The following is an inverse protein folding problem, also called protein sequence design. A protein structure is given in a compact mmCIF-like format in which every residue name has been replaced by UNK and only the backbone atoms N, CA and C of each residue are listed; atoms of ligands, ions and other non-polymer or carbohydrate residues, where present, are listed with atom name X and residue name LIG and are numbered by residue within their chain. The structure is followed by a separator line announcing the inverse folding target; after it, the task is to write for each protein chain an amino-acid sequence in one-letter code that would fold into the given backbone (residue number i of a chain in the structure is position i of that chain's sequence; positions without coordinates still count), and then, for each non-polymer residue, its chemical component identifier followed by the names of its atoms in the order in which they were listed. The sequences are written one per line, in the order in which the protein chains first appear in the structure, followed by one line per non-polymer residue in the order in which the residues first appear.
data_IF_175038499872
#
_entry.id   IF_175038499872
#
_cell.length_a   1.000
_cell.length_b   1.000
_cell.length_c   1.000
_cell.angle_alpha   90.00
_cell.angle_beta   90.00
_cell.angle_gamma   90.00
#
_symmetry.space_group_name_H-M   'P 1'
#
loop_
_entity.id
_entity.type
_entity.pdbx_description
1 polymer ?
#
# COMPACT_ATOMS: atom_id res chain seq x y z
N UNK A 1 -27.00 -12.39 12.38
CA UNK A 1 -26.20 -11.99 13.63
C UNK A 1 -25.45 -12.04 12.86
N UNK A 2 -24.72 -11.88 12.83
CA UNK A 2 -23.32 -11.43 12.07
C UNK A 2 -22.17 -11.63 13.31
N UNK A 3 -21.81 -12.26 14.20
CA UNK A 3 -21.18 -12.44 14.44
C UNK A 3 -20.11 -12.16 13.77
N UNK A 4 -19.41 -11.43 12.96
CA UNK A 4 -18.54 -10.94 12.55
C UNK A 4 -17.66 -10.44 12.95
N UNK A 5 -16.13 -10.76 13.41
CA UNK A 5 -15.25 -10.95 14.27
C UNK A 5 -14.24 -10.02 12.96
N UNK A 6 -14.15 -8.80 12.97
CA UNK A 6 -12.86 -7.88 12.09
C UNK A 6 -11.96 -7.82 12.95
N UNK A 7 -10.95 -8.31 12.41
CA UNK A 7 -9.58 -8.45 12.92
C UNK A 7 -8.83 -7.51 11.78
N UNK A 8 -8.31 -6.41 12.59
CA UNK A 8 -7.62 -5.20 12.15
C UNK A 8 -6.01 -5.25 12.54
N UNK A 9 -4.88 -5.43 11.48
CA UNK A 9 -3.84 -5.75 11.88
C UNK A 9 -3.30 -4.22 10.90
N UNK A 10 -2.62 -3.26 12.01
CA UNK A 10 -2.35 -2.35 11.32
C UNK A 10 -0.08 -2.19 11.28
N UNK A 11 0.03 -1.57 10.23
CA UNK A 11 1.65 -1.91 10.28
C UNK A 11 1.77 -0.44 9.94
N UNK A 12 2.91 0.14 10.61
CA UNK A 12 3.03 1.29 10.23
C UNK A 12 4.69 1.35 9.71
N UNK A 13 4.72 1.89 8.42
CA UNK A 13 5.98 1.02 7.27
C UNK A 13 6.28 3.18 7.63
N UNK A 14 7.45 2.84 8.21
CA UNK A 14 8.01 4.38 8.39
C UNK A 14 9.65 4.19 7.83
N UNK A 15 10.46 5.04 6.89
CA UNK A 15 11.65 4.70 6.82
C UNK A 15 12.07 3.00 6.77
N UNK A 16 11.37 2.53 6.27
CA UNK A 16 12.13 1.12 5.84
C UNK A 16 11.82 0.47 4.93
N UNK A 17 12.77 0.69 4.07
CA UNK A 17 13.52 0.17 2.79
C UNK A 17 12.83 -1.47 2.89
N UNK A 18 12.35 -1.84 1.93
CA UNK A 18 12.27 -3.63 1.88
C UNK A 18 11.72 -3.82 3.22
N UNK A 19 10.46 -3.30 3.54
CA UNK A 19 9.83 -3.74 4.60
C UNK A 19 8.25 -4.10 3.80
N UNK A 20 8.27 -3.66 2.63
CA UNK A 20 7.63 -3.52 1.62
C UNK A 20 7.81 -4.00 0.29
N UNK A 21 7.42 -4.93 0.06
CA UNK A 21 8.23 -5.16 -1.54
C UNK A 21 7.14 -6.07 -2.51
N UNK A 22 7.26 -5.47 -3.60
CA UNK A 22 6.35 -6.52 -4.94
C UNK A 22 7.45 -7.21 -5.69
N UNK A 23 7.23 -8.84 -5.76
CA UNK A 23 7.68 -9.54 -7.10
C UNK A 23 6.74 -10.12 -8.35
N UNK A 24 7.13 -10.19 -9.25
CA UNK A 24 6.84 -10.64 -10.41
C UNK A 24 6.30 -12.55 -10.12
N UNK A 25 5.59 -12.81 -10.29
CA UNK A 25 5.32 -14.34 -10.14
C UNK A 25 4.94 -14.98 -11.36
N UNK A 26 6.05 -16.11 -12.10
CA UNK A 26 5.79 -16.93 -13.17
C UNK A 26 4.87 -15.77 -14.03
N UNK A 27 5.20 -14.69 -14.33
CA UNK A 27 4.29 -13.64 -15.41
C UNK A 27 3.11 -13.92 -15.28
N UNK A 28 2.41 -14.49 -14.54
CA UNK A 28 1.22 -14.32 -14.20
C UNK A 28 0.33 -13.46 -13.37
N UNK A 29 1.13 -12.85 -12.02
CA UNK A 29 0.53 -12.21 -10.80
C UNK A 29 1.71 -11.48 -10.37
N UNK A 30 1.33 -10.49 -9.39
CA UNK A 30 2.80 -9.95 -8.90
C UNK A 30 1.87 -10.14 -7.49
N UNK A 31 3.52 -10.13 -6.60
CA UNK A 31 2.87 -10.79 -5.11
C UNK A 31 3.52 -9.72 -4.11
N UNK A 32 2.88 -9.46 -3.29
CA UNK A 32 3.52 -8.42 -1.98
C UNK A 32 3.86 -8.84 -1.19
N UNK A 33 4.84 -8.67 -0.72
CA UNK A 33 5.36 -9.26 0.45
C UNK A 33 5.58 -8.16 1.79
N UNK A 34 5.04 -8.01 2.80
CA UNK A 34 5.25 -6.90 3.99
C UNK A 34 5.60 -7.69 5.18
N UNK A 35 6.72 -7.35 5.72
CA UNK A 35 7.55 -7.56 6.58
C UNK A 35 8.25 -8.91 7.03
N UNK A 36 8.82 -9.39 6.09
CA UNK A 36 9.37 -11.32 6.22
C UNK A 36 7.75 -11.83 7.00
N UNK A 37 7.12 -12.61 5.89
CA UNK A 37 6.15 -13.55 5.97
C UNK A 37 4.95 -12.65 6.87
N UNK A 38 5.56 -11.31 7.72
CA UNK A 38 3.94 -11.07 8.22
C UNK A 38 2.58 -10.81 6.77
N UNK A 39 2.55 -10.80 6.09
CA UNK A 39 1.63 -10.38 5.29
C UNK A 39 2.33 -11.10 3.43
N UNK A 40 1.47 -11.96 2.84
CA UNK A 40 2.11 -12.20 1.43
C UNK A 40 0.64 -12.00 1.03
N UNK A 41 0.38 -11.38 -0.51
CA UNK A 41 -0.86 -11.25 -0.90
C UNK A 41 -0.57 -11.61 -2.26
N UNK A 42 -1.01 -12.17 -3.31
CA UNK A 42 -0.96 -12.30 -4.87
C UNK A 42 -2.14 -11.65 -5.32
N UNK A 43 -1.74 -11.03 -6.44
CA UNK A 43 -2.78 -10.50 -7.12
C UNK A 43 -2.42 -10.47 -8.57
N UNK A 44 -3.77 -10.21 -9.55
CA UNK A 44 -3.44 -10.53 -10.81
C UNK A 44 -2.88 -9.90 -11.43
N UNK A 45 -2.65 -8.71 -12.62
CA UNK A 45 -1.98 -8.31 -13.24
C UNK A 45 -2.99 -6.98 -13.14
N UNK A 46 -4.20 -6.89 -13.83
CA UNK A 46 -5.20 -5.81 -13.11
C UNK A 46 -5.47 -5.67 -12.07
N UNK A 47 -5.52 -6.11 -10.89
CA UNK A 47 -5.34 -5.63 -9.27
C UNK A 47 -4.34 -4.90 -9.25
N UNK A 48 -3.17 -5.53 -9.84
CA UNK A 48 -1.96 -4.46 -9.21
C UNK A 48 -2.36 -3.45 -10.23
N UNK A 49 -2.33 -3.64 -11.38
CA UNK A 49 -2.78 -1.74 -12.02
C UNK A 49 -3.65 -0.88 -11.38
N UNK A 50 -4.46 -1.57 -10.73
CA UNK A 50 -5.81 -0.78 -10.12
C UNK A 50 -4.54 -0.01 -8.38
N UNK A 51 -4.15 -0.63 -8.13
CA UNK A 51 -3.55 -0.56 -6.40
C UNK A 51 -2.35 0.58 -6.97
N UNK A 52 -1.69 0.96 -8.14
CA UNK A 52 -0.55 1.39 -8.59
C UNK A 52 -1.23 2.73 -8.89
N UNK A 53 -2.32 2.93 -9.33
CA UNK A 53 -3.20 3.95 -9.46
C UNK A 53 -3.85 4.68 -8.10
N UNK A 54 -4.16 3.56 -7.44
CA UNK A 54 -4.36 4.25 -6.18
C UNK A 54 -3.42 4.70 -4.99
N UNK A 55 -2.74 4.53 -5.67
CA UNK A 55 -1.20 5.03 -4.52
C UNK A 55 -0.65 5.87 -5.38
N UNK A 56 -0.30 6.00 -6.33
CA UNK A 56 -0.21 7.19 -7.40
C UNK A 56 -1.28 8.48 -7.10
N UNK A 57 -2.60 8.25 -6.62
CA UNK A 57 -3.63 8.82 -6.09
C UNK A 57 -3.44 9.46 -5.08
N UNK A 58 -3.14 8.71 -3.79
CA UNK A 58 -2.81 8.77 -2.49
C UNK A 58 -1.78 9.64 -2.43
N UNK A 59 -0.73 9.44 -3.58
CA UNK A 59 0.74 9.95 -2.96
C UNK A 59 0.28 11.47 -3.45
N UNK A 60 -0.28 11.74 -4.11
CA UNK A 60 -0.59 13.41 -5.08
C UNK A 60 -1.44 14.04 -3.75
N UNK A 61 -1.97 13.51 -3.25
CA UNK A 61 -3.01 13.88 -2.35
C UNK A 61 -1.80 14.35 -0.93
N UNK A 62 -1.55 13.74 -0.56
CA UNK A 62 -0.40 14.17 0.28
C UNK A 62 0.63 14.83 -0.09
N UNK A 63 1.23 14.91 -1.44
CA UNK A 63 1.96 15.69 -1.84
C UNK A 63 1.15 17.06 -1.79
N UNK A 64 -0.06 17.19 -2.26
CA UNK A 64 -1.04 18.72 -2.39
C UNK A 64 -0.62 19.01 -1.24
N UNK A 65 -1.26 18.18 0.00
CA UNK A 65 -2.20 18.68 1.19
C UNK A 65 -0.63 19.16 2.20
N UNK A 66 0.27 18.60 2.14
CA UNK A 66 1.56 19.24 2.49
C UNK A 66 2.21 20.62 2.29
N UNK A 67 1.66 21.13 0.73
CA UNK A 67 2.36 22.11 -0.15
C UNK A 67 1.06 23.12 0.27
N UNK A 68 0.31 22.90 0.66
CA UNK A 68 -1.06 23.67 1.01
C UNK A 68 -0.62 24.02 2.90
N UNK A 69 -0.15 23.29 3.85
CA UNK A 69 0.27 23.15 5.09
C UNK A 69 1.33 24.40 5.24
N UNK A 70 2.41 24.03 3.88
CA UNK A 70 3.36 25.05 3.88
C UNK A 70 2.95 26.56 3.82
N UNK A 71 2.11 26.80 2.97
CA UNK A 71 1.68 27.49 2.30
C UNK A 71 0.79 28.84 3.31
N UNK A 72 0.32 27.65 4.20
CA UNK A 72 -0.30 28.59 5.28
C UNK A 72 0.52 28.78 6.09
N UNK A 73 1.63 28.44 7.11
CA UNK A 73 2.53 28.86 7.91
C UNK A 73 2.82 29.77 7.99
N UNK A 74 3.06 30.61 6.75
CA UNK A 74 3.48 32.02 6.86
C UNK A 74 3.05 32.86 7.60
#
# INVERSE_FOLDING_TARGET
MSGTIETRHVLHARESVGMVEFHSQNHECVRLEVSNDWLTVYMDESTASGLLEELQRALADVKSQRYDRERNED
#
